data_IF_629328534408
#
_entry.id   IF_629328534408
#
_cell.length_a   1.000
_cell.length_b   1.000
_cell.length_c   1.000
_cell.angle_alpha   90.00
_cell.angle_beta   90.00
_cell.angle_gamma   90.00
#
_symmetry.space_group_name_H-M   'P 1'
#
loop_
_entity.id
_entity.type
_entity.pdbx_description
1 polymer ?
#
# COMPACT_ATOMS: atom_id res chain seq x y z
N UNK A 1 -42.14 -25.55 22.20
CA UNK A 1 -41.25 -23.71 21.54
C UNK A 1 -41.30 -22.75 22.95
N UNK A 2 -39.19 -22.99 23.11
CA UNK A 2 -39.04 -21.62 23.47
C UNK A 2 -37.73 -21.51 22.51
N UNK A 3 -37.60 -20.14 21.83
CA UNK A 3 -36.77 -19.52 20.95
C UNK A 3 -35.07 -19.71 21.17
N UNK A 4 -34.66 -20.53 20.25
CA UNK A 4 -33.48 -20.68 19.64
C UNK A 4 -32.73 -19.48 19.59
N UNK A 5 -32.18 -18.89 20.18
CA UNK A 5 -31.49 -17.17 20.05
C UNK A 5 -30.34 -17.73 19.52
N UNK A 6 -30.15 -18.21 18.19
CA UNK A 6 -29.10 -17.86 17.23
C UNK A 6 -28.01 -16.86 17.71
N UNK A 7 -26.94 -16.81 18.26
CA UNK A 7 -26.32 -15.49 18.43
C UNK A 7 -25.48 -15.69 17.42
N UNK A 8 -26.10 -14.91 16.42
CA UNK A 8 -25.06 -14.30 15.53
C UNK A 8 -23.93 -13.58 16.25
N UNK A 9 -22.99 -14.00 16.16
CA UNK A 9 -21.37 -13.64 16.14
C UNK A 9 -21.44 -12.56 15.18
N UNK A 10 -21.83 -11.56 15.02
CA UNK A 10 -21.82 -10.21 14.21
C UNK A 10 -19.58 -10.12 14.69
N UNK A 11 -19.26 -10.47 13.74
CA UNK A 11 -17.46 -10.41 13.44
C UNK A 11 -17.76 -9.21 12.56
N UNK A 12 -17.91 -7.78 13.33
CA UNK A 12 -17.78 -7.06 12.23
C UNK A 12 -16.05 -6.73 12.14
N UNK A 13 -15.65 -7.59 11.70
CA UNK A 13 -13.82 -6.63 11.18
C UNK A 13 -13.73 -5.95 10.07
N UNK A 14 -14.03 -4.43 10.53
CA UNK A 14 -13.37 -3.48 9.43
C UNK A 14 -12.43 -4.08 8.41
N UNK A 15 -12.69 -4.28 7.63
CA UNK A 15 -12.02 -4.55 6.19
C UNK A 15 -12.26 -3.39 5.69
N UNK A 16 -10.98 -2.41 5.71
CA UNK A 16 -10.85 -0.88 5.24
C UNK A 16 -9.32 -1.07 4.82
N UNK A 17 -9.41 -1.91 3.51
CA UNK A 17 -8.04 -1.09 2.67
C UNK A 17 -9.35 -2.23 0.97
N UNK A 18 -8.68 -1.11 -0.13
CA UNK A 18 -9.18 -1.91 -1.27
C UNK A 18 -8.29 -1.11 -1.80
N UNK A 19 -7.69 -1.70 -3.34
CA UNK A 19 -6.83 -0.59 -4.48
C UNK A 19 -5.32 -1.13 -3.66
N UNK A 20 -4.53 -1.02 -4.66
CA UNK A 20 -2.74 -0.38 -3.91
C UNK A 20 -2.94 0.90 -3.88
N UNK A 21 -3.19 1.66 -4.92
CA UNK A 21 -3.35 2.90 -5.31
C UNK A 21 -4.45 3.37 -5.16
N UNK A 22 -4.49 4.77 -4.49
CA UNK A 22 -5.86 5.34 -4.01
C UNK A 22 -5.09 7.18 -4.36
N UNK A 23 -6.63 7.81 -4.71
CA UNK A 23 -7.03 9.07 -5.04
C UNK A 23 -7.76 9.47 -4.77
N UNK A 24 -7.85 9.77 -3.04
CA UNK A 24 -9.03 10.44 -2.33
C UNK A 24 -8.58 11.12 -0.98
N UNK A 25 -9.44 11.60 -0.64
CA UNK A 25 -9.23 12.40 1.02
C UNK A 25 -9.67 11.36 2.01
N UNK A 26 -8.21 11.49 2.69
CA UNK A 26 -8.20 10.10 3.93
C UNK A 26 -8.60 10.92 5.48
N UNK A 27 -8.94 12.16 5.29
CA UNK A 27 -8.93 12.52 6.74
C UNK A 27 -9.75 11.96 8.10
N UNK A 28 -11.00 10.99 7.38
CA UNK A 28 -11.60 10.15 8.35
C UNK A 28 -11.78 9.30 8.22
N UNK A 29 -10.88 8.57 7.20
CA UNK A 29 -11.18 6.75 6.86
C UNK A 29 -12.42 6.80 6.06
N UNK A 30 -13.18 8.38 5.99
CA UNK A 30 -14.09 7.95 4.54
C UNK A 30 -14.38 8.31 3.48
N UNK A 31 -14.14 7.74 2.49
CA UNK A 31 -14.33 8.05 0.74
C UNK A 31 -15.05 8.98 0.78
N UNK A 32 -14.44 10.62 0.42
CA UNK A 32 -15.17 11.57 -0.12
C UNK A 32 -14.54 11.93 -1.31
N UNK A 33 -15.43 12.58 -2.15
CA UNK A 33 -14.54 12.86 -3.29
C UNK A 33 -14.37 13.96 -3.04
N UNK A 34 -13.13 14.46 -3.91
CA UNK A 34 -12.05 14.96 -3.36
C UNK A 34 -12.23 16.55 -3.87
N UNK A 35 -11.48 17.81 -3.05
CA UNK A 35 -11.69 18.92 -3.63
C UNK A 35 -10.93 19.02 -4.48
N UNK A 36 -11.31 19.84 -5.76
CA UNK A 36 -10.51 19.87 -7.07
C UNK A 36 -9.27 20.38 -7.02
N UNK A 37 -9.26 21.90 -6.05
CA UNK A 37 -8.71 23.04 -5.78
C UNK A 37 -7.63 22.21 -5.15
N UNK A 38 -7.49 20.76 -4.56
CA UNK A 38 -6.31 20.91 -3.83
C UNK A 38 -5.27 20.49 -4.85
N UNK A 39 -5.88 19.51 -6.00
CA UNK A 39 -4.81 19.20 -6.83
C UNK A 39 -4.56 20.39 -7.40
N UNK A 40 -4.96 21.78 -7.76
CA UNK A 40 -4.14 23.14 -8.39
C UNK A 40 -2.95 23.28 -7.17
N UNK A 41 -3.34 23.30 -6.12
CA UNK A 41 -1.92 23.52 -5.19
C UNK A 41 -1.32 22.66 -5.27
N UNK A 42 -1.38 21.57 -5.01
CA UNK A 42 -0.38 20.25 -4.89
C UNK A 42 -0.01 20.35 -6.28
N UNK A 43 -0.24 20.66 -7.65
CA UNK A 43 0.58 20.82 -8.75
C UNK A 43 1.89 21.83 -8.69
N UNK A 44 1.36 23.13 -7.95
CA UNK A 44 2.02 24.20 -7.87
C UNK A 44 3.54 23.99 -6.29
N UNK A 45 3.34 23.03 -6.04
CA UNK A 45 4.08 22.31 -4.95
C UNK A 45 5.67 21.50 -5.94
N UNK A 46 6.49 21.44 -4.67
CA UNK A 46 7.60 20.13 -4.97
C UNK A 46 7.30 19.01 -4.04
N UNK A 47 7.26 17.89 -4.55
CA UNK A 47 7.31 16.53 -3.77
C UNK A 47 8.12 16.58 -3.20
N UNK A 48 8.77 16.09 -1.88
CA UNK A 48 9.65 15.92 -1.46
C UNK A 48 9.16 14.41 -1.12
N UNK A 49 10.04 13.10 -1.98
CA UNK A 49 9.89 12.03 -1.29
C UNK A 49 10.88 11.32 -0.47
N UNK A 50 10.53 11.03 0.87
CA UNK A 50 11.23 9.85 1.94
C UNK A 50 10.30 8.45 1.79
N UNK A 51 11.55 7.73 1.51
CA UNK A 51 11.28 6.40 1.07
C UNK A 51 12.21 5.66 1.75
N UNK A 52 11.62 4.41 1.85
CA UNK A 52 13.01 3.63 2.33
C UNK A 52 14.47 3.90 1.75
N UNK A 53 15.45 3.43 3.00
CA UNK A 53 17.34 3.78 2.50
C UNK A 53 17.42 2.41 2.46
N UNK A 54 16.74 1.39 2.03
CA UNK A 54 16.97 0.10 1.20
C UNK A 54 16.99 -0.01 -0.29
N UNK A 55 16.71 1.40 -0.98
CA UNK A 55 17.34 1.52 -2.33
C UNK A 55 18.00 3.28 -1.98
N UNK A 56 19.19 3.86 -2.99
CA UNK A 56 19.76 5.09 -2.87
C UNK A 56 19.15 5.85 -3.38
N UNK A 57 18.93 7.20 -2.83
CA UNK A 57 17.97 8.05 -3.93
C UNK A 57 18.21 8.17 -5.42
N UNK A 58 18.96 8.28 -5.56
CA UNK A 58 19.62 8.28 -7.15
C UNK A 58 18.58 6.99 -7.85
N UNK A 59 19.06 5.32 -6.93
CA UNK A 59 17.74 4.51 -7.80
C UNK A 59 16.43 5.24 -7.46
N UNK A 60 15.42 5.59 -6.65
CA UNK A 60 14.52 6.00 -6.83
C UNK A 60 14.10 7.56 -7.77
N UNK A 61 15.50 8.55 -7.71
CA UNK A 61 15.08 9.81 -9.02
C UNK A 61 15.20 9.01 -10.30
N UNK A 62 15.98 7.92 -10.71
CA UNK A 62 15.86 6.86 -11.87
C UNK A 62 14.25 6.81 -12.14
N UNK A 63 13.82 6.21 -11.26
CA UNK A 63 12.15 5.48 -11.62
C UNK A 63 10.95 6.71 -11.73
N UNK A 64 11.72 7.75 -10.97
CA UNK A 64 10.54 8.82 -10.23
C UNK A 64 10.95 9.75 -11.38
N UNK A 65 11.73 10.01 -12.38
CA UNK A 65 12.10 10.70 -13.63
C UNK A 65 11.17 10.22 -14.87
N UNK A 66 11.19 8.55 -14.86
CA UNK A 66 10.28 7.87 -16.02
C UNK A 66 8.92 8.10 -15.07
N UNK A 67 8.28 7.96 -14.34
CA UNK A 67 7.56 7.70 -13.71
C UNK A 67 6.49 9.02 -13.09
N UNK A 68 7.17 10.08 -12.85
CA UNK A 68 6.54 11.19 -12.02
C UNK A 68 6.56 12.39 -12.91
N UNK A 69 5.26 13.14 -13.08
CA UNK A 69 5.58 14.25 -13.82
C UNK A 69 4.28 15.15 -13.76
N UNK A 70 3.99 14.80 -12.16
CA UNK A 70 2.83 15.88 -11.81
C UNK A 70 3.41 16.88 -10.64
N UNK A 71 4.62 17.09 -10.13
CA UNK A 71 5.49 17.64 -9.71
C UNK A 71 6.71 17.75 -9.89
N UNK A 72 7.46 18.97 -9.59
CA UNK A 72 8.93 18.92 -9.63
C UNK A 72 9.24 17.57 -7.99
N UNK A 73 10.12 17.14 -7.85
CA UNK A 73 10.65 16.43 -6.75
C UNK A 73 11.94 16.65 -6.49
N UNK A 74 12.26 16.03 -5.05
CA UNK A 74 13.22 16.27 -4.46
C UNK A 74 13.34 14.49 -3.45
N UNK A 75 14.41 13.72 -3.70
CA UNK A 75 14.55 12.47 -2.61
C UNK A 75 15.69 12.82 -1.95
N UNK A 76 14.55 12.44 -0.27
CA UNK A 76 15.55 12.47 0.96
C UNK A 76 15.38 11.77 1.63
N UNK A 77 16.53 11.08 2.36
CA UNK A 77 17.07 9.98 2.92
C UNK A 77 16.45 10.57 4.48
N UNK A 78 15.60 9.24 4.86
CA UNK A 78 14.85 9.37 6.53
C UNK A 78 15.74 10.22 7.39
N UNK A 79 17.22 9.75 7.66
CA UNK A 79 18.07 10.44 8.14
C UNK A 79 18.09 11.98 8.24
N UNK A 80 17.84 12.30 6.96
CA UNK A 80 17.92 13.86 6.54
C UNK A 80 16.71 14.90 6.81
N UNK A 81 16.02 13.72 6.67
CA UNK A 81 14.50 14.32 6.39
C UNK A 81 14.42 15.44 8.05
N UNK A 82 13.68 16.81 7.85
CA UNK A 82 13.24 17.24 9.06
C UNK A 82 11.78 18.27 8.44
N UNK A 83 10.70 18.27 8.54
CA UNK A 83 9.43 18.89 8.29
C UNK A 83 9.59 20.41 8.46
N UNK A 84 10.84 21.27 9.34
CA UNK A 84 11.12 22.37 9.85
C UNK A 84 11.89 23.05 8.95
N UNK A 85 12.63 21.92 7.60
CA UNK A 85 13.41 22.68 6.60
C UNK A 85 12.59 22.98 6.04
N UNK A 86 10.77 23.05 5.65
CA UNK A 86 10.00 22.96 3.99
C UNK A 86 9.16 23.95 4.61
N UNK A 87 8.89 24.75 3.89
CA UNK A 87 7.78 26.05 3.91
C UNK A 87 6.75 25.74 3.78
N UNK A 88 5.45 26.12 4.64
CA UNK A 88 4.08 25.36 4.48
C UNK A 88 3.85 25.79 2.97
N UNK A 89 2.73 25.47 2.88
CA UNK A 89 2.12 25.80 1.31
C UNK A 89 2.87 25.61 -0.43
N UNK A 90 4.15 25.48 -0.09
CA UNK A 90 5.28 25.02 -1.40
C UNK A 90 5.58 23.86 -1.39
N UNK A 91 5.38 22.75 -0.84
CA UNK A 91 5.82 21.34 -0.82
C UNK A 91 4.57 20.79 -0.72
N UNK A 92 4.70 19.16 -1.09
CA UNK A 92 4.35 18.22 -1.04
C UNK A 92 4.99 16.82 -0.55
N UNK A 93 4.32 15.89 -0.42
CA UNK A 93 5.10 14.85 0.56
C UNK A 93 4.80 13.37 -0.16
N UNK A 94 5.58 12.48 -0.20
CA UNK A 94 5.22 11.22 -0.51
C UNK A 94 6.49 10.25 0.85
N UNK A 95 5.64 10.19 1.98
CA UNK A 95 5.99 9.33 3.05
C UNK A 95 6.18 8.14 3.30
N UNK A 96 7.05 7.22 3.23
CA UNK A 96 6.64 6.05 3.88
C UNK A 96 6.50 5.40 5.17
N UNK A 97 5.07 5.31 5.66
CA UNK A 97 4.94 5.06 6.95
C UNK A 97 4.25 3.24 7.24
N UNK A 98 4.77 2.65 8.31
CA UNK A 98 5.10 1.92 9.34
C UNK A 98 4.00 2.29 10.40
N UNK A 99 2.41 2.17 10.84
CA UNK A 99 1.81 1.85 12.03
C UNK A 99 1.11 0.74 12.61
N UNK A 100 1.10 0.75 13.98
CA UNK A 100 1.06 -0.54 14.50
C UNK A 100 -0.40 0.35 15.27
N UNK A 101 -1.40 -0.32 15.29
CA UNK A 101 -2.82 0.35 16.91
C UNK A 101 -3.31 -0.73 17.27
N UNK A 102 -3.12 -0.42 18.82
CA UNK A 102 -4.78 -1.36 19.28
C UNK A 102 -5.84 -0.57 19.03
N UNK A 103 -6.77 -1.62 18.59
CA UNK A 103 -8.25 -1.92 18.37
C UNK A 103 -8.90 -2.44 19.10
N UNK A 104 -9.61 -2.22 20.29
CA UNK A 104 -10.24 -3.16 21.30
C UNK A 104 -9.46 -4.11 21.96
N UNK A 105 -9.36 -5.41 21.53
CA UNK A 105 -8.58 -6.47 21.92
C UNK A 105 -7.62 -7.02 21.02
N UNK A 106 -7.75 -6.47 19.50
CA UNK A 106 -7.01 -6.88 18.32
C UNK A 106 -5.97 -5.80 17.88
N UNK A 107 -4.60 -5.63 17.55
CA UNK A 107 -3.74 -5.15 17.00
C UNK A 107 -3.73 -4.71 15.23
N UNK A 108 -3.80 -4.21 14.95
CA UNK A 108 -3.78 -3.66 13.14
C UNK A 108 -2.78 -3.19 13.26
N UNK A 109 -1.82 -3.49 11.95
CA UNK A 109 -0.87 -2.97 11.41
C UNK A 109 -1.26 -1.89 9.70
N UNK A 110 -0.68 -1.42 9.50
CA UNK A 110 -0.89 -0.63 8.27
C UNK A 110 0.45 -0.13 7.55
N UNK A 111 0.60 -0.61 6.62
CA UNK A 111 1.90 0.07 5.77
C UNK A 111 1.56 0.67 4.51
N UNK A 112 2.02 2.12 4.37
CA UNK A 112 1.35 2.67 2.96
C UNK A 112 2.34 3.95 2.70
N UNK A 113 2.87 4.25 1.51
CA UNK A 113 2.89 5.80 1.49
C UNK A 113 2.11 6.69 1.09
N UNK A 114 2.32 7.27 1.76
CA UNK A 114 0.97 8.28 2.55
C UNK A 114 1.05 9.69 1.23
N UNK A 115 0.70 10.32 0.29
CA UNK A 115 0.77 11.63 -0.40
C UNK A 115 0.24 12.62 0.27
N UNK A 116 0.70 13.03 1.12
CA UNK A 116 -0.35 14.69 1.46
C UNK A 116 0.51 16.38 1.35
N UNK A 117 -0.39 17.07 1.35
CA UNK A 117 0.52 18.33 1.37
C UNK A 117 -0.43 19.25 3.03
N UNK A 118 1.01 19.99 3.24
CA UNK A 118 0.91 20.78 4.78
C UNK A 118 0.15 22.35 4.17
N UNK A 119 -1.22 22.46 4.61
CA UNK A 119 -1.54 23.68 4.46
C UNK A 119 -1.94 23.94 5.85
N UNK A 120 -2.29 25.83 5.52
CA UNK A 120 -2.87 26.39 6.94
C UNK A 120 -4.67 26.70 6.78
N UNK A 121 -5.15 26.53 7.38
CA UNK A 121 -6.60 26.72 7.58
C UNK A 121 -6.84 27.36 9.17
N UNK A 122 -7.62 28.53 8.79
CA UNK A 122 -8.69 28.82 9.87
C UNK A 122 -9.27 28.29 10.41
N UNK A 123 -8.92 28.14 11.93
CA UNK A 123 -9.82 27.45 12.98
C UNK A 123 -10.98 28.05 13.63
N UNK A 124 -12.34 28.26 13.15
CA UNK A 124 -12.87 28.77 14.15
C UNK A 124 -13.22 28.40 15.78
N UNK A 125 -12.73 27.09 15.35
CA UNK A 125 -12.89 26.85 16.78
C UNK A 125 -11.73 27.12 17.72
N UNK A 126 -10.38 27.51 17.14
CA UNK A 126 -9.42 27.49 17.78
C UNK A 126 -8.87 29.48 17.41
N UNK A 127 -10.10 29.74 17.13
CA UNK A 127 -9.49 31.09 16.39
C UNK A 127 -8.68 31.55 15.99
N UNK A 128 -7.69 30.79 15.02
CA UNK A 128 -6.49 30.93 14.14
C UNK A 128 -6.00 29.85 13.42
N UNK A 129 -5.43 30.24 13.01
CA UNK A 129 -4.83 29.55 11.73
C UNK A 129 -4.53 28.37 12.34
N UNK A 130 -4.48 27.19 12.03
CA UNK A 130 -3.83 25.55 12.33
C UNK A 130 -3.75 24.66 10.64
N UNK A 131 -2.37 24.59 11.47
CA UNK A 131 -1.96 23.83 10.00
C UNK A 131 -2.73 22.26 10.14
N UNK A 132 -3.19 22.05 8.63
CA UNK A 132 -3.93 21.03 8.41
C UNK A 132 -2.58 20.18 7.45
N UNK A 133 -2.96 19.14 7.79
CA UNK A 133 -2.78 17.39 7.17
C UNK A 133 -3.61 16.55 5.74
N UNK A 134 -3.47 17.88 4.83
CA UNK A 134 -4.45 17.30 3.57
C UNK A 134 -3.62 16.13 2.51
N UNK A 135 -3.94 14.52 2.96
CA UNK A 135 -3.72 13.44 2.46
C UNK A 135 -4.66 13.47 1.23
N UNK A 136 -4.04 13.08 0.34
CA UNK A 136 -4.37 13.27 -1.44
C UNK A 136 -4.28 12.08 -1.80
N UNK A 137 -3.18 11.17 -1.83
CA UNK A 137 -3.52 9.90 -2.41
C UNK A 137 -2.44 9.08 -1.41
N UNK A 138 -2.56 7.60 -1.51
CA UNK A 138 -1.79 6.29 -0.69
C UNK A 138 -1.91 5.18 -1.74
N UNK A 139 -0.47 4.31 -1.56
CA UNK A 139 0.29 3.71 -1.67
C UNK A 139 -0.15 2.74 -0.83
N UNK A 140 -0.41 1.71 -0.91
CA UNK A 140 -1.16 0.46 0.00
C UNK A 140 0.16 -0.34 -0.02
N UNK A 141 0.98 -1.17 0.74
CA UNK A 141 1.90 -2.05 0.57
C UNK A 141 1.55 -3.37 1.53
N UNK A 142 2.14 -4.54 0.97
CA UNK A 142 2.25 -5.82 1.59
C UNK A 142 2.97 -6.17 2.26
N UNK A 143 3.44 -6.04 3.19
CA UNK A 143 3.92 -6.71 3.93
C UNK A 143 4.65 -8.15 3.77
N UNK A 144 5.83 -8.44 4.40
CA UNK A 144 6.08 -9.71 4.56
C UNK A 144 5.50 -9.84 5.51
N UNK A 145 5.39 -11.43 6.02
CA UNK A 145 4.74 -12.10 7.33
C UNK A 145 5.33 -11.90 8.44
N UNK A 146 6.83 -11.59 8.50
CA UNK A 146 8.03 -11.46 9.23
C UNK A 146 7.84 -10.08 10.06
N UNK A 147 7.61 -8.93 9.08
CA UNK A 147 7.49 -7.65 9.49
C UNK A 147 5.74 -7.87 10.05
N UNK A 148 4.99 -7.99 9.67
CA UNK A 148 3.59 -7.85 9.96
C UNK A 148 3.61 -8.62 11.36
N UNK A 149 4.02 -9.58 11.34
CA UNK A 149 3.83 -10.49 13.03
C UNK A 149 4.74 -9.91 13.92
N UNK A 150 5.81 -8.89 13.66
CA UNK A 150 7.01 -7.90 14.51
C UNK A 150 5.99 -7.06 14.78
N UNK A 151 4.71 -6.10 14.10
CA UNK A 151 3.91 -5.06 14.27
C UNK A 151 2.79 -5.40 14.77
N UNK A 152 2.29 -7.19 15.10
CA UNK A 152 1.61 -6.74 15.88
C UNK A 152 1.71 -8.33 17.02
N UNK A 153 2.90 -7.47 17.72
CA UNK A 153 3.50 -8.55 19.17
C UNK A 153 2.91 -7.35 19.78
N UNK A 154 2.71 -7.57 21.44
CA UNK A 154 2.31 -7.36 22.23
C UNK A 154 3.49 -6.69 22.58
N UNK A 155 3.40 -5.05 23.12
CA UNK A 155 4.57 -4.23 23.81
C UNK A 155 5.32 -5.03 25.22
N UNK A 156 4.39 -5.41 25.77
CA UNK A 156 4.91 -5.90 27.20
C UNK A 156 6.35 -6.64 27.18
N UNK A 157 7.10 -7.05 25.79
CA UNK A 157 8.26 -7.90 25.52
C UNK A 157 9.43 -7.03 24.98
N UNK A 158 9.06 -5.93 24.78
CA UNK A 158 9.85 -4.77 24.06
C UNK A 158 10.49 -3.86 25.12
N UNK A 159 9.68 -4.02 26.36
CA UNK A 159 10.43 -2.86 27.46
C UNK A 159 11.59 -3.45 28.22
N UNK A 160 12.47 -4.80 27.77
CA UNK A 160 13.40 -5.07 28.45
C UNK A 160 14.38 -6.04 27.56
N UNK A 161 14.63 -6.31 26.55
CA UNK A 161 15.51 -6.88 25.34
C UNK A 161 16.30 -6.01 24.69
N UNK A 162 15.79 -4.72 24.35
CA UNK A 162 16.78 -3.99 23.10
C UNK A 162 16.74 -2.58 23.24
N UNK A 163 17.64 -1.89 23.61
CA UNK A 163 17.74 -0.67 23.42
C UNK A 163 18.42 -0.22 21.81
N UNK A 164 17.55 -0.38 20.93
CA UNK A 164 17.32 -0.40 19.29
C UNK A 164 17.57 0.99 20.10
N UNK A 165 18.71 1.94 19.40
CA UNK A 165 18.87 3.18 19.44
C UNK A 165 18.97 3.82 17.86
N UNK A 166 17.85 4.17 17.30
CA UNK A 166 17.83 4.05 16.10
C UNK A 166 18.28 5.66 15.72
N UNK A 167 18.87 5.14 14.40
CA UNK A 167 20.53 6.31 13.75
C UNK A 167 19.57 7.41 14.08
N UNK A 168 20.26 8.59 14.67
CA UNK A 168 20.39 9.60 15.19
C UNK A 168 19.21 10.69 14.85
N UNK A 169 17.99 10.38 13.92
CA UNK A 169 16.71 11.44 14.10
C UNK A 169 15.98 11.48 14.82
N UNK A 170 15.49 12.68 15.18
CA UNK A 170 14.57 13.31 16.54
C UNK A 170 13.36 12.45 15.91
N UNK A 171 12.90 11.55 16.17
CA UNK A 171 11.39 11.18 16.24
C UNK A 171 10.45 12.30 16.21
N UNK A 172 10.77 13.89 16.25
CA UNK A 172 9.78 15.28 15.88
C UNK A 172 9.37 14.84 14.85
N UNK A 173 9.76 14.85 13.87
CA UNK A 173 9.60 14.46 12.60
C UNK A 173 8.35 13.55 12.03
N UNK A 174 8.69 12.55 12.91
CA UNK A 174 7.31 11.90 12.32
C UNK A 174 6.12 11.88 13.18
N UNK A 175 6.01 12.31 14.10
CA UNK A 175 4.58 13.03 14.90
C UNK A 175 4.08 13.39 14.07
N UNK A 176 3.64 13.86 13.17
CA UNK A 176 3.10 15.08 12.13
C UNK A 176 1.73 14.42 11.77
N UNK A 177 1.59 13.09 11.84
CA UNK A 177 0.77 12.50 11.45
C UNK A 177 -0.29 11.92 12.57
N UNK A 178 -0.34 12.46 13.75
CA UNK A 178 -1.21 11.54 14.68
C UNK A 178 -1.98 12.85 15.60
N UNK A 179 -2.21 13.81 14.98
CA UNK A 179 -3.00 15.03 16.26
C UNK A 179 -1.98 15.18 17.48
N UNK A 180 -0.89 15.69 17.19
CA UNK A 180 -0.21 16.22 18.97
C UNK A 180 0.24 15.08 20.44
N UNK A 181 -0.45 13.21 19.54
CA UNK A 181 -0.35 13.02 20.60
C UNK A 181 1.49 11.71 20.25
N UNK A 182 2.18 11.94 21.28
CA UNK A 182 3.35 11.27 20.98
C UNK A 182 2.94 10.13 20.74
N UNK A 183 3.82 9.01 19.73
CA UNK A 183 3.66 7.87 19.86
C UNK A 183 4.11 6.77 20.18
N UNK A 184 3.50 5.56 20.08
CA UNK A 184 3.98 4.76 21.66
C UNK A 184 4.94 3.99 21.09
N UNK A 185 5.96 3.47 22.04
CA UNK A 185 7.08 2.64 21.56
C UNK A 185 6.44 1.94 20.41
N UNK A 186 5.91 1.10 20.16
CA UNK A 186 5.70 -0.18 19.29
C UNK A 186 5.46 1.07 18.25
N UNK A 187 4.94 2.24 18.38
CA UNK A 187 4.62 2.53 16.57
C UNK A 187 5.75 3.21 16.38
N UNK A 188 6.76 3.59 17.33
CA UNK A 188 8.15 4.52 16.62
C UNK A 188 8.86 2.83 16.01
N UNK A 189 8.68 1.93 16.83
CA UNK A 189 9.85 0.70 16.32
C UNK A 189 9.28 0.16 15.24
N UNK A 190 7.78 -0.11 14.75
CA UNK A 190 7.54 -0.07 13.06
C UNK A 190 7.59 0.52 12.63
N UNK A 191 7.38 1.95 12.79
CA UNK A 191 7.82 2.93 11.78
C UNK A 191 8.93 3.14 11.61
N UNK A 192 10.41 2.91 12.30
CA UNK A 192 11.72 2.88 12.10
C UNK A 192 12.22 1.69 11.53
N UNK A 193 11.50 0.10 11.67
CA UNK A 193 11.48 -0.79 10.86
C UNK A 193 11.52 -0.52 9.41
N UNK A 194 10.25 -0.20 8.93
CA UNK A 194 10.17 -0.09 7.35
C UNK A 194 11.29 1.06 6.30
N UNK A 195 12.07 1.57 7.59
CA UNK A 195 13.27 2.18 6.36
C UNK A 195 14.36 1.46 5.88
N UNK A 196 14.48 0.72 6.99
CA UNK A 196 16.22 0.07 6.52
C UNK A 196 16.27 -1.13 5.81
N UNK A 197 14.89 -2.25 5.56
CA UNK A 197 14.95 -2.85 4.88
C UNK A 197 13.82 -3.29 3.86
N UNK A 198 14.54 -4.43 2.90
CA UNK A 198 12.89 -4.38 2.29
C UNK A 198 11.76 -5.36 2.61
N UNK A 199 10.76 -5.34 3.45
CA UNK A 199 9.85 -5.56 4.05
C UNK A 199 8.45 -6.03 3.04
N UNK A 200 8.51 -5.60 2.18
CA UNK A 200 7.16 -5.38 1.04
C UNK A 200 7.07 -6.48 -0.26
N UNK A 201 6.76 -7.01 -0.62
CA UNK A 201 6.43 -8.24 -1.91
C UNK A 201 5.95 -6.80 -2.94
N UNK A 202 5.79 -5.70 -2.91
CA UNK A 202 5.19 -4.42 -3.93
C UNK A 202 5.92 -3.71 -3.68
N UNK A 203 7.46 -3.46 -3.53
CA UNK A 203 8.14 -2.18 -2.79
C UNK A 203 9.57 -2.41 -3.32
N UNK A 204 9.62 -3.39 -4.74
CA UNK A 204 10.55 -3.61 -5.78
C UNK A 204 10.42 -2.36 -6.78
N UNK A 205 11.78 -1.62 -7.14
CA UNK A 205 12.15 -0.05 -8.19
C UNK A 205 10.75 -0.67 -9.09
N UNK A 206 10.70 -1.30 -9.68
CA UNK A 206 9.32 -1.56 -10.85
C UNK A 206 8.38 -1.64 -10.55
N UNK A 207 7.66 -2.29 -9.31
CA UNK A 207 6.81 -2.43 -8.70
C UNK A 207 6.21 -0.81 -8.26
N UNK A 208 7.47 -0.17 -7.25
CA UNK A 208 6.77 1.51 -7.45
C UNK A 208 7.06 1.99 -8.56
N UNK A 209 7.89 1.92 -9.55
CA UNK A 209 7.37 2.37 -11.07
C UNK A 209 6.06 2.54 -11.42
N UNK A 210 5.79 1.24 -11.56
CA UNK A 210 4.58 1.29 -11.83
C UNK A 210 3.37 1.36 -11.00
N UNK A 211 3.42 1.82 -9.58
CA UNK A 211 2.19 2.39 -8.26
C UNK A 211 3.04 4.11 -8.59
N UNK A 212 3.77 4.54 -8.90
CA UNK A 212 3.63 6.03 -9.51
C UNK A 212 3.27 6.43 -10.27
N UNK A 213 3.68 5.57 -11.85
CA UNK A 213 2.98 5.94 -13.26
C UNK A 213 1.20 6.15 -12.97
N UNK A 214 0.46 4.99 -12.33
CA UNK A 214 -0.57 4.80 -11.74
C UNK A 214 -1.37 6.14 -10.62
N UNK A 215 -0.44 6.28 -9.85
CA UNK A 215 -0.84 7.85 -9.01
C UNK A 215 -0.53 9.07 -9.82
N UNK A 216 0.42 8.94 -10.64
CA UNK A 216 0.93 10.49 -11.62
C UNK A 216 -0.15 10.38 -13.14
N UNK A 217 -0.82 9.28 -13.30
CA UNK A 217 -1.79 9.48 -14.44
C UNK A 217 -3.11 9.59 -13.46
N UNK A 218 -3.70 9.52 -12.41
CA UNK A 218 -4.38 10.02 -11.61
C UNK A 218 -4.69 11.02 -11.27
N UNK A 219 -3.29 11.90 -10.89
CA UNK A 219 -3.22 12.88 -10.60
C UNK A 219 -3.68 13.85 -11.63
N UNK A 220 -2.87 13.56 -12.98
CA UNK A 220 -3.31 14.55 -13.99
C UNK A 220 -4.19 14.46 -14.78
N UNK A 221 -5.18 13.56 -14.06
CA UNK A 221 -6.60 13.60 -14.53
C UNK A 221 -7.54 14.14 -13.86
N UNK A 222 -6.54 14.63 -13.03
CA UNK A 222 -7.95 14.77 -11.63
C UNK A 222 -9.29 13.49 -11.17
N UNK A 223 -8.50 12.71 -11.50
CA UNK A 223 -9.52 11.20 -10.81
C UNK A 223 -9.43 10.86 -9.77
N UNK A 224 -10.68 11.35 -9.13
CA UNK A 224 -10.87 10.56 -7.65
C UNK A 224 -10.74 8.61 -8.21
N UNK A 225 -9.95 7.87 -7.21
CA UNK A 225 -9.70 6.28 -7.94
C UNK A 225 -9.78 5.71 -6.13
N UNK A 226 -10.82 5.11 -6.15
CA UNK A 226 -11.48 4.28 -4.38
C UNK A 226 -10.86 3.49 -4.66
N UNK A 227 -10.44 3.11 -3.25
CA UNK A 227 -10.44 2.14 -2.30
C UNK A 227 -11.00 0.35 -3.25
N UNK A 228 -12.44 1.07 -3.04
CA UNK A 228 -12.97 0.12 -3.07
C UNK A 228 -14.12 -0.58 -4.36
N UNK A 229 -13.29 0.14 -5.12
CA UNK A 229 -13.50 -0.29 -6.47
C UNK A 229 -13.16 -1.37 -7.37
N UNK A 230 -14.39 -2.29 -8.21
CA UNK A 230 -14.02 -2.76 -9.21
C UNK A 230 -13.72 -2.59 -10.44
N UNK A 231 -13.03 -2.90 -11.06
CA UNK A 231 -12.46 -2.42 -12.47
C UNK A 231 -11.79 -3.39 -12.94
N UNK A 232 -12.75 -3.34 -14.75
CA UNK A 232 -12.86 -4.03 -16.17
C UNK A 232 -12.23 -2.83 -16.90
N UNK A 233 -11.03 -2.93 -17.50
CA UNK A 233 -11.04 -2.76 -18.78
C UNK A 233 -10.82 -3.85 -20.22
N UNK A 234 -11.11 -3.13 -21.19
CA UNK A 234 -11.34 -3.64 -22.49
C UNK A 234 -9.81 -4.52 -23.00
N UNK A 235 -8.76 -3.62 -21.86
CA UNK A 235 -7.09 -4.11 -22.11
C UNK A 235 -6.83 -5.72 -21.14
N UNK A 236 -7.37 -6.05 -20.33
CA UNK A 236 -7.70 -7.04 -20.04
C UNK A 236 -7.59 -8.57 -20.63
N UNK A 237 -8.62 -8.10 -21.93
CA UNK A 237 -8.97 -9.30 -23.22
C UNK A 237 -7.40 -9.60 -23.68
N UNK A 238 -6.30 -8.76 -23.67
CA UNK A 238 -5.38 -8.98 -24.33
C UNK A 238 -4.63 -10.13 -23.56
N UNK A 239 -4.94 -10.65 -22.12
CA UNK A 239 -4.47 -12.15 -21.70
C UNK A 239 -5.13 -13.34 -22.49
N UNK A 240 -5.63 -12.67 -23.58
CA UNK A 240 -6.27 -13.85 -24.76
C UNK A 240 -5.08 -14.58 -25.25
N UNK A 241 -3.75 -13.89 -25.25
CA UNK A 241 -2.66 -14.11 -26.34
C UNK A 241 -1.56 -13.84 -25.44
N UNK A 242 -1.31 -12.81 -24.54
CA UNK A 242 -0.51 -12.78 -23.51
C UNK A 242 -0.16 -13.44 -22.25
N UNK A 243 0.91 -13.70 -21.58
CA UNK A 243 1.20 -14.37 -20.27
C UNK A 243 0.83 -13.51 -18.79
N UNK A 244 -0.19 -13.96 -18.14
CA UNK A 244 -0.45 -13.72 -16.97
C UNK A 244 0.85 -14.37 -15.82
N UNK A 245 1.88 -13.52 -15.58
CA UNK A 245 2.77 -13.34 -14.81
C UNK A 245 2.00 -13.56 -13.19
N UNK A 246 2.49 -14.46 -12.52
CA UNK A 246 1.97 -14.64 -11.14
C UNK A 246 3.22 -14.86 -10.03
N UNK A 247 3.71 -13.53 -8.99
CA UNK A 247 4.42 -13.55 -8.21
C UNK A 247 4.34 -14.82 -7.27
N UNK A 248 5.82 -15.05 -6.57
CA UNK A 248 5.77 -16.26 -5.91
C UNK A 248 5.57 -15.94 -4.74
N UNK A 249 5.75 -15.06 -4.02
CA UNK A 249 4.83 -14.87 -2.74
C UNK A 249 3.19 -15.28 -2.24
N UNK A 250 2.55 -15.34 -3.87
CA UNK A 250 1.20 -15.92 -3.95
C UNK A 250 1.35 -17.28 -4.35
N UNK A 251 2.40 -17.97 -3.92
CA UNK A 251 2.14 -19.52 -4.07
C UNK A 251 1.79 -19.96 -2.17
N UNK A 252 1.94 -19.32 -1.56
CA UNK A 252 1.65 -18.97 0.06
C UNK A 252 0.43 -19.41 0.29
N UNK A 253 0.19 -20.79 1.14
CA UNK A 253 -1.75 -20.43 1.71
C UNK A 253 -1.20 -19.68 3.38
N UNK A 254 -2.07 -18.50 3.45
CA UNK A 254 -1.85 -17.63 5.08
C UNK A 254 -2.49 -18.23 5.42
N UNK A 255 -2.43 -18.97 6.74
CA UNK A 255 -3.42 -19.07 7.72
C UNK A 255 -3.77 -18.52 9.00
N UNK A 256 -5.11 -17.63 9.37
CA UNK A 256 -5.17 -17.11 10.91
C UNK A 256 -5.58 -18.53 12.06
N UNK A 257 -4.14 -18.11 12.74
CA UNK A 257 -4.24 -19.36 13.63
C UNK A 257 -4.34 -18.88 15.09
N UNK A 258 -4.88 -19.73 16.26
CA UNK A 258 -4.63 -18.82 17.53
C UNK A 258 -4.05 -17.93 18.23
N UNK A 259 -2.78 -18.25 17.78
CA UNK A 259 -1.37 -17.55 18.24
C UNK A 259 -1.54 -16.14 17.63
N UNK A 260 -1.08 -14.87 17.75
CA UNK A 260 -0.61 -13.64 17.22
C UNK A 260 0.34 -13.84 16.21
N UNK A 261 0.87 -14.91 15.14
CA UNK A 261 1.69 -14.68 14.63
C UNK A 261 0.91 -15.39 13.44
N UNK A 262 1.43 -15.02 12.44
CA UNK A 262 0.86 -15.04 10.75
C UNK A 262 2.05 -16.40 10.28
N UNK A 263 0.84 -17.43 10.34
CA UNK A 263 1.71 -18.51 9.65
C UNK A 263 1.51 -18.94 8.40
N UNK A 264 2.14 -19.48 7.25
CA UNK A 264 2.10 -19.96 6.26
C UNK A 264 2.61 -21.02 5.45
N UNK A 265 2.31 -21.68 4.53
CA UNK A 265 2.30 -22.86 3.88
C UNK A 265 2.42 -22.43 2.49
N UNK A 266 3.94 -23.29 2.11
CA UNK A 266 4.04 -23.26 0.42
C UNK A 266 2.72 -24.34 0.06
N UNK A 267 2.01 -23.67 -1.34
CA UNK A 267 1.17 -24.51 -2.00
C UNK A 267 2.16 -25.93 -2.58
N UNK A 268 1.56 -26.82 -2.51
CA UNK A 268 1.92 -27.98 -3.42
C UNK A 268 1.77 -27.61 -4.83
N UNK A 269 2.29 -28.49 -5.53
CA UNK A 269 2.53 -28.21 -7.43
C UNK A 269 0.96 -29.01 -7.61
N UNK A 270 0.07 -29.59 -6.72
CA UNK A 270 -1.22 -29.73 -7.50
C UNK A 270 -1.98 -29.25 -6.93
N UNK A 271 -1.98 -28.25 -5.67
CA UNK A 271 -2.51 -27.13 -5.50
C UNK A 271 -2.72 -25.66 -6.28
N UNK A 272 -1.30 -25.66 -6.63
CA UNK A 272 -1.10 -24.65 -7.66
C UNK A 272 -1.65 -24.90 -9.37
N UNK A 273 -1.83 -26.25 -9.34
CA UNK A 273 -2.45 -26.92 -10.78
C UNK A 273 -4.08 -26.52 -10.48
N UNK A 274 -4.75 -26.88 -9.38
CA UNK A 274 -5.96 -26.62 -8.98
C UNK A 274 -6.40 -25.43 -8.63
N UNK A 275 -5.65 -24.34 -8.27
CA UNK A 275 -5.58 -23.32 -8.38
C UNK A 275 -5.39 -22.11 -9.32
N UNK A 276 -5.16 -22.82 -10.55
CA UNK A 276 -4.86 -22.27 -12.06
C UNK A 276 -6.43 -22.97 -12.83
N UNK A 277 -6.77 -24.62 -12.41
CA UNK A 277 -7.52 -24.68 -13.59
C UNK A 277 -8.82 -24.45 -13.97
N UNK A 278 -9.19 -23.03 -13.64
CA UNK A 278 -10.63 -22.57 -14.15
C UNK A 278 -9.59 -21.51 -14.92
N UNK A 279 -8.27 -21.15 -14.97
CA UNK A 279 -7.58 -20.04 -16.15
C UNK A 279 -7.25 -20.57 -17.38
N UNK A 280 -8.06 -20.63 -18.49
CA UNK A 280 -7.58 -21.46 -19.36
C UNK A 280 -6.45 -20.71 -20.59
N UNK A 281 -6.43 -19.74 -20.02
CA UNK A 281 -5.12 -19.26 -20.54
C UNK A 281 -3.82 -19.09 -20.27
N UNK A 282 -2.90 -18.47 -20.74
CA UNK A 282 -1.16 -18.60 -20.35
C UNK A 282 -1.14 -18.15 -18.95
N UNK A 283 -0.50 -18.87 -18.00
CA UNK A 283 -0.29 -18.04 -16.70
C UNK A 283 1.33 -18.46 -16.62
N UNK A 284 2.17 -18.04 -15.71
CA UNK A 284 3.40 -18.61 -15.34
C UNK A 284 3.91 -17.42 -14.08
N UNK A 285 4.05 -18.98 -13.11
CA UNK A 285 4.92 -18.23 -11.74
C UNK A 285 6.34 -17.56 -12.25
N UNK A 286 6.61 -16.31 -11.55
CA UNK A 286 8.00 -15.97 -11.57
C UNK A 286 8.65 -15.27 -10.21
N UNK A 287 9.71 -14.77 -10.03
CA UNK A 287 10.09 -14.47 -8.76
C UNK A 287 10.02 -12.98 -8.81
N UNK A 288 9.95 -12.45 -7.56
CA UNK A 288 9.98 -11.04 -7.41
C UNK A 288 10.61 -9.86 -8.33
N UNK A 289 12.58 -10.90 -8.32
CA UNK A 289 13.35 -10.00 -8.92
C UNK A 289 13.16 -9.84 -10.46
N UNK A 290 12.63 -11.14 -10.82
CA UNK A 290 12.52 -11.37 -12.79
C UNK A 290 11.09 -10.46 -13.21
N UNK A 291 10.53 -10.49 -12.07
CA UNK A 291 9.46 -9.68 -12.33
C UNK A 291 9.69 -8.34 -12.65
N UNK A 292 10.27 -7.84 -11.71
CA UNK A 292 11.03 -6.43 -11.09
C UNK A 292 11.87 -5.64 -12.66
N UNK A 293 12.93 -6.79 -13.01
CA UNK A 293 13.42 -6.29 -14.08
C UNK A 293 12.94 -6.56 -15.34
N UNK A 294 11.74 -7.07 -15.58
CA UNK A 294 10.79 -6.83 -16.56
C UNK A 294 10.09 -5.83 -16.74
N UNK A 295 9.64 -5.37 -15.43
CA UNK A 295 9.19 -3.97 -15.21
C UNK A 295 10.07 -2.85 -15.93
N UNK A 296 11.36 -2.93 -14.88
CA UNK A 296 12.13 -1.81 -15.27
C UNK A 296 12.87 -1.87 -16.86
N UNK A 297 12.74 -2.80 -17.30
CA UNK A 297 12.70 -2.69 -18.78
C UNK A 297 11.83 -2.45 -19.75
N UNK A 298 10.95 -1.84 -18.92
CA UNK A 298 9.49 -1.42 -19.89
C UNK A 298 8.85 -2.40 -20.53
N UNK A 299 8.74 -3.89 -20.45
CA UNK A 299 8.46 -5.18 -21.23
C UNK A 299 6.88 -5.01 -21.34
N UNK A 300 5.68 -4.96 -22.22
CA UNK A 300 4.72 -5.01 -21.60
C UNK A 300 4.30 -6.27 -21.23
N UNK A 301 4.35 -6.64 -20.70
CA UNK A 301 3.72 -7.96 -19.74
C UNK A 301 2.93 -7.69 -18.99
N UNK A 302 1.84 -8.60 -18.39
CA UNK A 302 0.78 -8.22 -17.11
C UNK A 302 1.25 -9.34 -16.35
N UNK A 303 0.67 -8.56 -14.99
CA UNK A 303 1.03 -9.27 -13.74
C UNK A 303 0.02 -9.36 -12.41
N UNK A 304 0.18 -10.05 -11.86
CA UNK A 304 -0.95 -10.50 -10.40
C UNK A 304 -0.02 -10.12 -9.26
N UNK A 305 -1.37 -8.98 -8.43
CA UNK A 305 -1.43 -8.08 -7.61
C UNK A 305 -2.03 -8.89 -7.00
N UNK A 306 -2.08 -8.86 -5.04
CA UNK A 306 -3.14 -9.35 -4.27
C UNK A 306 -2.52 -9.94 -3.03
N UNK A 307 -3.39 -11.08 -2.64
CA UNK A 307 -2.93 -12.00 -1.60
C UNK A 307 -3.39 -11.01 -0.14
N UNK A 308 -2.95 -11.78 1.29
CA UNK A 308 -3.21 -11.67 2.47
C UNK A 308 -3.44 -10.59 3.25
N UNK A 309 -2.74 -9.16 2.12
CA UNK A 309 -3.36 -8.23 3.11
C UNK A 309 -3.80 -7.08 2.14
N UNK A 310 -4.44 -7.39 1.10
CA UNK A 310 -5.05 -6.11 -0.12
C UNK A 310 -6.68 -6.35 0.07
N UNK A 311 -7.15 -7.29 0.17
CA UNK A 311 -8.67 -7.68 -0.08
C UNK A 311 -9.27 -7.49 -1.43
N UNK A 312 -7.81 -7.53 -2.24
CA UNK A 312 -8.46 -7.81 -3.56
C UNK A 312 -7.10 -8.87 -4.98
N UNK A 313 -7.76 -9.33 -5.85
CA UNK A 313 -7.12 -9.11 -7.12
C UNK A 313 -6.95 -8.39 -8.18
N UNK A 314 -5.61 -8.27 -8.56
CA UNK A 314 -5.98 -6.99 -9.49
C UNK A 314 -4.97 -7.45 -10.73
N UNK A 315 -4.74 -7.31 -12.23
CA UNK A 315 -3.70 -7.78 -12.96
C UNK A 315 -3.47 -6.08 -13.64
N UNK A 316 -1.71 -6.07 -13.79
CA UNK A 316 -1.32 -4.70 -14.24
C UNK A 316 -0.73 -5.04 -14.98
N UNK A 317 -0.76 -4.28 -15.95
CA UNK A 317 0.12 -3.99 -17.44
C UNK A 317 1.50 -3.13 -17.02
N UNK A 318 2.36 -4.19 -16.63
CA UNK A 318 3.87 -3.74 -15.91
C UNK A 318 4.47 -2.58 -16.99
N UNK A 319 3.87 -2.23 -18.37
CA UNK A 319 4.82 -0.87 -18.83
C UNK A 319 3.88 0.36 -18.84
N UNK A 320 2.64 0.45 -18.46
CA UNK A 320 2.01 1.78 -17.64
C UNK A 320 1.96 1.70 -16.45
N UNK A 321 1.92 0.71 -15.85
CA UNK A 321 1.45 0.51 -14.32
C UNK A 321 -0.35 0.68 -13.94
N UNK A 322 -1.25 0.61 -15.37
CA UNK A 322 -2.44 0.61 -15.35
C UNK A 322 -2.97 -0.82 -14.87
N UNK A 323 -3.99 -0.46 -13.90
CA UNK A 323 -4.21 -1.99 -13.22
C UNK A 323 -5.97 -1.88 -14.64
N UNK A 324 -5.51 -2.94 -15.36
CA UNK A 324 -6.39 -3.52 -16.04
C UNK A 324 -7.50 -4.26 -15.48
N UNK A 325 -7.71 -4.97 -14.58
CA UNK A 325 -8.55 -5.80 -14.02
C UNK A 325 -8.59 -5.70 -12.45
N UNK A 326 -9.67 -5.20 -11.37
CA UNK A 326 -9.80 -5.18 -10.20
C UNK A 326 -10.97 -6.64 -9.33
N UNK A 327 -10.82 -7.40 -9.28
CA UNK A 327 -12.35 -7.73 -8.00
C UNK A 327 -11.85 -7.74 -6.60
N UNK A 328 -12.77 -7.49 -5.75
CA UNK A 328 -12.74 -7.25 -4.47
C UNK A 328 -12.62 -8.55 -4.00
N UNK A 329 -12.20 -8.55 -2.96
CA UNK A 329 -12.35 -9.78 -2.41
C UNK A 329 -12.85 -9.55 -0.81
N UNK A 330 -14.32 -9.96 -0.30
CA UNK A 330 -14.35 -10.25 0.77
C UNK A 330 -14.34 -11.45 1.99
N UNK A 331 -13.15 -10.89 2.50
CA UNK A 331 -13.25 -12.16 3.91
C UNK A 331 -12.33 -13.60 3.55
N UNK A 332 -11.75 -13.08 2.47
CA UNK A 332 -10.49 -13.69 2.19
C UNK A 332 -8.94 -13.15 1.76
N UNK A 333 -8.04 -13.94 2.78
CA UNK A 333 -6.77 -13.59 2.32
C UNK A 333 -5.75 -13.86 1.49
N UNK A 334 -6.40 -14.97 1.21
CA UNK A 334 -5.61 -16.19 0.56
C UNK A 334 -6.60 -16.01 -1.19
N UNK A 335 -5.60 -15.86 -2.35
CA UNK A 335 -6.09 -16.17 -3.76
C UNK A 335 -6.41 -17.79 -4.13
N UNK A 336 -7.96 -17.71 -4.54
CA UNK A 336 -8.92 -19.08 -4.54
C UNK A 336 -8.92 -19.22 -6.31
N UNK A 337 -9.20 -20.04 -6.24
CA UNK A 337 -9.64 -20.84 -7.88
C UNK A 337 -10.85 -19.73 -8.46
N UNK A 338 -11.63 -19.40 -7.31
CA UNK A 338 -12.52 -18.49 -8.00
C UNK A 338 -12.25 -17.17 -8.35
N UNK A 339 -10.83 -16.76 -8.15
CA UNK A 339 -10.58 -15.54 -8.21
C UNK A 339 -10.38 -15.90 -9.87
N UNK A 340 -9.14 -16.52 -10.12
CA UNK A 340 -9.18 -16.92 -11.42
C UNK A 340 -9.87 -16.98 -12.72
N UNK A 341 -10.94 -17.74 -12.07
CA UNK A 341 -12.23 -18.31 -12.70
C UNK A 341 -12.75 -16.45 -13.25
N UNK A 342 -13.07 -15.77 -11.91
CA UNK A 342 -13.73 -14.63 -12.45
C UNK A 342 -12.57 -14.27 -13.40
N UNK A 343 -11.38 -13.89 -13.28
CA UNK A 343 -10.64 -13.33 -14.17
C UNK A 343 -10.34 -13.53 -15.71
N UNK A 344 -10.61 -14.85 -15.84
CA UNK A 344 -11.26 -15.90 -16.97
C UNK A 344 -12.50 -15.36 -17.65
N UNK A 345 -13.16 -15.11 -16.81
CA UNK A 345 -14.67 -14.38 -17.51
C UNK A 345 -14.53 -13.35 -18.18
N UNK A 346 -13.97 -12.10 -17.35
CA UNK A 346 -13.14 -11.14 -17.82
C UNK A 346 -12.79 -10.89 -18.98
N UNK A 347 -12.08 -11.85 -19.45
CA UNK A 347 -11.22 -11.94 -20.52
C UNK A 347 -11.78 -11.93 -21.70
N UNK A 348 -12.84 -12.92 -21.50
CA UNK A 348 -13.79 -13.48 -22.74
C UNK A 348 -14.35 -12.22 -23.29
#
# INVERSE_FOLDING_TARGET
>A
MRKKILVLLFIFVCSFSNAQVAVSNFSEFKLKEFDPSLFDRVKNTTTIFVLSDYYTPEEYEKILKESWTFTPFEVVSIADFNFSNYTLGKYSFALLKGASRRMDKTRVAYFFIDFFHLSEKYSKKKKRNIEVYECFARIELIPHATLLSEALMPTGNYAQDKAFNPVGTSYETLNFTFANKRMSEAEEYVSGMVYNENWFHNYSLGMLKNNFQKLNSLLEKKQFYGLSEEEYTDEVKKLKKATLYIPDYLKKEYKTGKSSKLHYDDLTEKELEDLLSDYPYKAEFISEEELDKKILLGEEIYYLKGGFWLGFVQVVNAKTGEVVYRDRKVLSYNIRKKDFKKLAKAIK
#
